data_IF_567346231319
#
_entry.id   IF_567346231319
#
_cell.length_a   1.000
_cell.length_b   1.000
_cell.length_c   1.000
_cell.angle_alpha   90.00
_cell.angle_beta   90.00
_cell.angle_gamma   90.00
#
_symmetry.space_group_name_H-M   'P 1'
#
loop_
_entity.id
_entity.type
_entity.pdbx_description
1 polymer ?
#
# COMPACT_ATOMS: atom_id res chain seq x y z
N UNK A 1 -57.40 -30.51 -39.33
CA UNK A 1 -58.01 -29.79 -37.61
C UNK A 1 -56.43 -30.83 -36.79
N UNK A 2 -55.53 -30.53 -36.04
CA UNK A 2 -54.75 -30.85 -35.30
C UNK A 2 -53.32 -29.94 -35.77
N UNK A 3 -53.40 -28.65 -34.94
CA UNK A 3 -51.78 -28.13 -34.74
C UNK A 3 -50.74 -29.17 -34.40
N UNK A 4 -49.61 -29.23 -34.82
CA UNK A 4 -48.33 -29.20 -33.91
C UNK A 4 -47.88 -28.51 -34.31
N UNK A 5 -47.81 -27.84 -32.45
CA UNK A 5 -45.90 -27.27 -32.35
C UNK A 5 -44.71 -27.89 -32.36
N UNK A 6 -44.26 -26.85 -33.29
CA UNK A 6 -42.44 -27.05 -33.42
C UNK A 6 -41.76 -26.39 -32.39
N UNK A 7 -41.11 -27.27 -31.33
CA UNK A 7 -40.28 -26.47 -30.48
C UNK A 7 -38.80 -26.97 -31.35
N UNK A 8 -38.41 -25.15 -31.29
CA UNK A 8 -37.14 -24.92 -31.54
C UNK A 8 -36.08 -25.00 -29.70
N UNK A 9 -35.03 -25.74 -29.59
CA UNK A 9 -33.91 -25.79 -29.21
C UNK A 9 -33.01 -24.78 -29.49
N UNK A 10 -32.86 -23.79 -28.40
CA UNK A 10 -31.90 -22.97 -28.63
C UNK A 10 -30.47 -23.35 -27.65
N UNK A 11 -29.27 -23.56 -28.57
CA UNK A 11 -28.25 -24.20 -28.16
C UNK A 11 -27.47 -23.01 -28.14
N UNK A 12 -27.41 -23.13 -26.57
CA UNK A 12 -26.19 -21.90 -26.07
C UNK A 12 -24.89 -22.55 -26.29
N UNK A 13 -24.08 -21.90 -27.36
CA UNK A 13 -22.68 -22.10 -27.41
C UNK A 13 -22.17 -20.97 -26.32
N UNK A 14 -21.67 -21.63 -24.92
CA UNK A 14 -20.56 -20.99 -24.27
C UNK A 14 -19.27 -21.06 -24.48
N UNK A 15 -18.97 -19.67 -25.14
CA UNK A 15 -17.47 -19.46 -25.43
C UNK A 15 -16.55 -18.90 -24.10
N UNK A 16 -16.13 -19.94 -23.90
CA UNK A 16 -15.12 -19.63 -22.97
C UNK A 16 -13.72 -18.76 -22.95
N UNK A 17 -13.71 -17.37 -22.72
CA UNK A 17 -13.30 -16.64 -22.84
C UNK A 17 -12.32 -16.25 -21.69
N UNK A 18 -10.71 -17.29 -22.13
CA UNK A 18 -9.90 -17.30 -20.54
C UNK A 18 -9.06 -15.86 -21.25
N UNK A 19 -9.26 -14.46 -20.56
CA UNK A 19 -8.54 -13.55 -20.75
C UNK A 19 -8.33 -12.91 -19.55
N UNK A 20 -6.56 -13.22 -19.46
CA UNK A 20 -5.96 -12.75 -18.35
C UNK A 20 -6.12 -10.83 -18.74
N UNK A 21 -7.12 -10.45 -17.96
CA UNK A 21 -7.24 -8.69 -17.77
C UNK A 21 -7.30 -8.75 -16.59
N UNK A 22 -7.07 -7.74 -15.38
CA UNK A 22 -7.66 -7.14 -14.79
C UNK A 22 -9.01 -6.41 -15.11
N UNK A 23 -10.17 -6.44 -14.45
CA UNK A 23 -11.75 -6.64 -14.87
C UNK A 23 -11.54 -4.89 -14.80
N UNK A 24 -12.10 -3.96 -16.51
CA UNK A 24 -12.11 -2.79 -16.60
C UNK A 24 -12.93 -2.10 -15.75
N UNK A 25 -12.78 -1.07 -15.09
CA UNK A 25 -13.27 -0.14 -13.99
C UNK A 25 -14.97 0.05 -14.88
N UNK A 26 -15.92 -0.35 -14.57
CA UNK A 26 -17.28 -0.13 -14.57
C UNK A 26 -17.77 1.03 -13.50
N UNK A 27 -18.22 2.44 -13.93
CA UNK A 27 -18.73 3.31 -13.64
C UNK A 27 -20.28 2.63 -12.27
N UNK A 28 -19.71 3.08 -10.95
CA UNK A 28 -20.89 2.43 -9.98
C UNK A 28 -20.96 0.67 -9.64
N UNK A 29 -19.67 0.13 -10.19
CA UNK A 29 -19.23 -1.07 -9.18
C UNK A 29 -18.16 -0.42 -8.31
N UNK A 30 -18.27 -1.20 -7.25
CA UNK A 30 -17.63 -1.35 -6.02
C UNK A 30 -16.80 -2.23 -5.44
N UNK A 31 -15.43 -3.20 -5.74
CA UNK A 31 -15.60 -4.40 -5.21
C UNK A 31 -15.53 -4.62 -4.02
N UNK A 32 -16.06 -5.39 -3.53
CA UNK A 32 -15.89 -5.82 -2.12
C UNK A 32 -14.69 -6.21 -1.55
N UNK A 33 -15.21 -5.67 -0.31
CA UNK A 33 -13.49 -5.82 0.42
C UNK A 33 -13.16 -6.93 0.71
N UNK A 34 -11.94 -7.84 0.69
CA UNK A 34 -11.50 -8.91 1.46
C UNK A 34 -11.84 -9.08 2.74
N UNK A 35 -12.65 -10.38 3.00
CA UNK A 35 -12.76 -10.41 4.64
C UNK A 35 -11.51 -11.02 5.49
N UNK A 36 -11.23 -10.67 6.53
CA UNK A 36 -10.12 -10.97 7.51
C UNK A 36 -10.03 -12.38 8.07
N UNK A 37 -11.27 -12.52 8.19
CA UNK A 37 -11.56 -14.06 8.82
C UNK A 37 -11.74 -15.05 8.62
N UNK A 38 -11.74 -15.38 6.78
CA UNK A 38 -11.16 -16.54 6.33
C UNK A 38 -10.55 -17.40 6.52
N UNK A 39 -10.74 -18.93 6.82
CA UNK A 39 -9.84 -20.01 7.52
C UNK A 39 -8.38 -19.18 6.21
N UNK A 40 -7.44 -20.09 6.83
CA UNK A 40 -5.48 -19.85 6.15
C UNK A 40 -5.93 -20.95 5.91
N UNK A 41 -6.00 -21.35 4.16
CA UNK A 41 -5.25 -22.07 3.49
C UNK A 41 -3.86 -22.07 3.38
N UNK A 42 -3.57 -22.94 3.22
CA UNK A 42 -2.04 -23.50 2.96
C UNK A 42 -2.00 -24.45 1.91
N UNK A 43 -1.58 -23.93 0.21
CA UNK A 43 -1.16 -24.95 -0.75
C UNK A 43 0.31 -25.61 -0.85
N UNK A 44 0.02 -26.83 -1.24
CA UNK A 44 1.31 -27.44 -0.94
C UNK A 44 2.63 -26.92 -2.02
N UNK A 45 3.32 -26.64 -1.68
CA UNK A 45 5.24 -25.78 -2.61
C UNK A 45 4.45 -26.35 -4.11
N UNK A 46 4.61 -27.22 -4.68
CA UNK A 46 3.89 -27.65 -5.75
C UNK A 46 3.19 -26.48 -6.59
N UNK A 47 2.22 -25.69 -5.95
CA UNK A 47 1.38 -25.04 -6.37
C UNK A 47 1.73 -23.73 -6.99
N UNK A 48 3.33 -23.20 -6.45
CA UNK A 48 4.10 -21.93 -6.62
C UNK A 48 5.01 -21.94 -7.69
N UNK A 49 5.24 -21.65 -8.18
CA UNK A 49 6.74 -21.58 -9.52
C UNK A 49 7.91 -21.56 -8.79
N UNK A 50 8.33 -22.28 -9.28
CA UNK A 50 9.98 -22.62 -8.71
C UNK A 50 10.77 -21.87 -9.68
N UNK A 51 10.71 -20.91 -8.51
CA UNK A 51 11.52 -19.67 -8.86
C UNK A 51 13.09 -19.25 -7.90
N UNK A 52 14.44 -19.41 -8.53
CA UNK A 52 15.67 -19.54 -7.53
C UNK A 52 14.86 -17.94 -6.49
N UNK A 53 15.88 -18.01 -5.33
CA UNK A 53 15.37 -16.88 -4.55
C UNK A 53 16.84 -15.78 -5.36
N UNK A 54 15.49 -14.47 -5.21
CA UNK A 54 17.06 -12.97 -5.55
C UNK A 54 17.70 -12.67 -4.32
N UNK A 55 19.00 -12.59 -4.38
CA UNK A 55 19.94 -12.00 -3.57
C UNK A 55 18.79 -10.01 -3.55
N UNK A 56 19.32 -9.95 -2.02
CA UNK A 56 18.23 -8.28 -1.60
C UNK A 56 19.69 -7.58 -1.83
N UNK A 57 19.49 -6.03 -1.71
CA UNK A 57 20.78 -5.13 -1.54
C UNK A 57 20.78 -4.69 -0.34
N UNK A 58 20.78 -5.19 1.26
CA UNK A 58 21.13 -4.98 2.04
C UNK A 58 22.15 -5.81 2.97
N UNK A 59 22.89 -5.90 3.78
CA UNK A 59 23.36 -6.13 4.97
C UNK A 59 22.48 -6.86 5.91
N UNK A 60 22.56 -8.29 6.00
CA UNK A 60 21.93 -8.64 6.91
C UNK A 60 22.66 -10.04 7.88
N UNK A 61 22.94 -8.98 9.57
CA UNK A 61 23.81 -9.94 10.22
C UNK A 61 22.29 -10.40 11.04
N UNK A 62 22.50 -11.56 11.74
CA UNK A 62 22.05 -12.78 12.55
C UNK A 62 22.15 -12.22 13.27
N UNK A 63 21.11 -11.96 14.81
CA UNK A 63 21.37 -11.94 15.83
C UNK A 63 20.62 -12.58 16.92
N UNK A 64 20.67 -12.67 17.86
CA UNK A 64 20.10 -13.48 18.95
C UNK A 64 18.43 -12.73 19.28
N UNK A 65 17.24 -13.00 20.01
CA UNK A 65 16.57 -12.70 20.43
C UNK A 65 16.79 -11.54 21.36
N UNK A 66 17.45 -11.91 22.43
CA UNK A 66 18.39 -11.03 23.24
C UNK A 66 18.51 -9.93 22.75
N UNK A 67 19.33 -9.76 21.50
CA UNK A 67 19.82 -8.77 20.98
C UNK A 67 18.70 -7.20 20.33
N UNK A 68 17.63 -7.90 20.40
CA UNK A 68 16.63 -7.16 20.37
C UNK A 68 15.92 -5.85 20.90
N UNK A 69 16.31 -4.93 21.10
CA UNK A 69 15.91 -3.82 22.16
C UNK A 69 14.35 -3.90 22.85
N UNK A 70 14.10 -4.07 24.04
CA UNK A 70 13.37 -4.29 25.04
C UNK A 70 12.16 -5.72 24.36
N UNK A 71 12.66 -6.69 23.38
CA UNK A 71 12.07 -7.81 22.91
C UNK A 71 10.89 -8.47 24.31
N UNK A 72 11.41 -8.53 25.38
CA UNK A 72 10.93 -9.10 26.46
C UNK A 72 9.34 -8.21 26.67
N UNK A 73 9.43 -7.33 26.57
CA UNK A 73 8.38 -5.70 26.78
C UNK A 73 7.45 -5.58 25.67
N UNK A 74 8.32 -6.11 24.52
CA UNK A 74 7.52 -6.20 23.11
C UNK A 74 6.00 -6.03 23.29
N UNK A 75 5.03 -5.50 22.66
CA UNK A 75 3.79 -5.58 22.59
C UNK A 75 3.31 -6.77 21.38
N UNK A 76 2.65 -7.93 21.61
CA UNK A 76 2.47 -8.67 20.64
C UNK A 76 0.80 -8.87 20.20
N UNK A 77 -0.18 -8.34 21.20
CA UNK A 77 -1.45 -7.97 20.96
C UNK A 77 -2.08 -7.86 19.35
N UNK A 78 -2.87 -8.60 19.34
CA UNK A 78 -3.37 -9.00 18.07
C UNK A 78 -2.60 -9.64 17.15
N UNK A 79 -1.40 -9.42 17.23
CA UNK A 79 -0.42 -10.12 16.23
C UNK A 79 -0.63 -11.49 15.65
N UNK A 80 -1.21 -12.32 16.09
CA UNK A 80 -1.35 -13.41 15.67
C UNK A 80 -2.32 -13.73 14.61
N UNK A 81 -3.63 -12.70 14.59
CA UNK A 81 -4.49 -12.15 13.41
C UNK A 81 -3.47 -11.96 11.85
N UNK A 82 -2.60 -10.73 12.70
CA UNK A 82 -1.90 -10.05 11.43
C UNK A 82 -1.29 -11.27 10.81
N UNK A 83 -0.35 -12.40 11.65
CA UNK A 83 0.37 -13.06 10.77
C UNK A 83 -0.42 -14.15 10.31
N UNK A 84 -1.67 -14.36 10.93
CA UNK A 84 -2.03 -15.04 9.94
C UNK A 84 -2.89 -14.41 8.49
N UNK A 85 -3.08 -13.20 8.45
CA UNK A 85 -3.42 -12.74 7.54
C UNK A 85 -1.99 -12.59 6.42
N UNK A 86 -1.08 -12.16 6.85
CA UNK A 86 0.31 -12.12 6.43
C UNK A 86 0.51 -13.84 5.53
N UNK A 87 0.37 -14.49 6.08
CA UNK A 87 0.18 -16.12 5.57
C UNK A 87 -0.86 -15.65 4.47
N UNK A 88 -2.27 -15.18 4.90
CA UNK A 88 -2.70 -15.86 3.30
C UNK A 88 -2.22 -14.97 2.23
N UNK A 89 -1.87 -13.92 2.21
CA UNK A 89 -0.72 -13.28 1.42
C UNK A 89 0.49 -13.72 0.68
N UNK A 90 0.69 -14.22 1.68
CA UNK A 90 2.05 -15.28 1.23
C UNK A 90 1.63 -16.51 0.71
N UNK A 91 0.44 -17.09 0.81
CA UNK A 91 0.31 -18.02 -0.07
C UNK A 91 -0.61 -18.76 -1.07
N UNK A 92 -0.86 -16.75 -0.95
CA UNK A 92 -1.49 -16.97 -2.73
C UNK A 92 -0.69 -17.25 -3.50
N UNK A 93 -1.52 -17.91 -4.87
CA UNK A 93 -1.02 -17.90 -5.92
C UNK A 93 -0.48 -16.54 -6.69
N UNK A 94 0.72 -16.43 -7.23
CA UNK A 94 0.77 -15.15 -8.15
C UNK A 94 0.65 -14.93 -9.34
N UNK A 95 -0.10 -14.81 -10.22
CA UNK A 95 0.12 -14.77 -11.91
C UNK A 95 0.51 -13.46 -12.10
N UNK A 96 1.23 -13.62 -13.22
CA UNK A 96 2.18 -12.78 -13.52
C UNK A 96 3.52 -12.68 -14.00
N UNK A 97 3.91 -11.79 -13.97
CA UNK A 97 5.27 -11.25 -13.47
C UNK A 97 5.46 -10.39 -13.04
N UNK A 98 5.35 -10.65 -11.50
CA UNK A 98 5.48 -10.10 -10.68
C UNK A 98 6.85 -9.84 -9.71
N UNK A 99 7.72 -9.64 -10.47
CA UNK A 99 9.07 -9.35 -10.16
C UNK A 99 9.06 -8.44 -9.15
N UNK A 100 8.52 -7.47 -9.06
CA UNK A 100 8.17 -6.01 -8.48
C UNK A 100 6.46 -5.55 -8.00
N UNK A 101 6.52 -5.43 -6.81
CA UNK A 101 7.58 -5.16 -5.74
C UNK A 101 7.98 -6.51 -5.23
N UNK A 102 9.55 -6.03 -4.77
CA UNK A 102 9.93 -8.08 -3.83
C UNK A 102 9.30 -8.32 -2.97
N UNK A 103 8.72 -9.93 -3.29
CA UNK A 103 8.13 -10.38 -1.95
C UNK A 103 9.01 -11.75 -1.24
N UNK A 104 8.68 -11.93 -0.27
CA UNK A 104 8.87 -13.00 0.46
C UNK A 104 8.68 -14.33 -0.46
N UNK A 105 9.33 -15.50 -0.51
CA UNK A 105 9.34 -16.56 -1.38
C UNK A 105 8.02 -17.24 -0.55
N UNK A 106 6.74 -18.03 -1.13
CA UNK A 106 6.30 -19.11 -0.59
C UNK A 106 7.18 -20.55 -0.12
N UNK A 107 8.13 -20.63 -0.81
CA UNK A 107 8.82 -21.72 -0.29
C UNK A 107 9.88 -21.52 0.96
N UNK A 108 9.86 -20.05 1.53
CA UNK A 108 10.72 -20.08 2.75
C UNK A 108 9.56 -19.58 3.60
N UNK A 109 8.39 -19.41 3.27
CA UNK A 109 7.19 -19.23 4.23
C UNK A 109 6.10 -20.40 4.77
N UNK A 110 6.13 -20.99 3.88
CA UNK A 110 5.18 -22.03 3.68
C UNK A 110 5.02 -23.07 4.99
N UNK A 111 6.15 -23.52 5.06
CA UNK A 111 6.33 -24.69 6.79
C UNK A 111 5.96 -23.42 7.80
N UNK A 112 6.24 -22.35 7.73
CA UNK A 112 5.64 -21.59 8.92
C UNK A 112 4.29 -21.23 8.91
N UNK A 113 3.64 -20.87 7.40
CA UNK A 113 2.24 -20.74 7.56
C UNK A 113 1.45 -22.17 7.63
N UNK A 114 2.05 -23.27 7.63
CA UNK A 114 1.43 -24.43 8.05
C UNK A 114 1.01 -24.31 9.30
N UNK A 115 2.13 -24.34 10.15
CA UNK A 115 2.41 -24.39 11.59
C UNK A 115 1.13 -23.02 11.76
N UNK A 116 1.26 -22.15 11.34
CA UNK A 116 0.12 -21.08 12.26
C UNK A 116 -1.04 -21.53 11.90
N UNK A 117 -1.16 -22.29 10.14
CA UNK A 117 -2.99 -22.53 10.02
C UNK A 117 -3.38 -23.40 11.30
N UNK A 118 -1.90 -24.84 11.58
CA UNK A 118 -2.02 -25.76 12.65
C UNK A 118 -2.40 -25.22 13.90
N UNK A 119 -1.50 -24.20 14.39
CA UNK A 119 -1.89 -23.77 15.66
C UNK A 119 -3.15 -23.43 15.96
N UNK A 120 -4.32 -22.82 15.16
CA UNK A 120 -5.60 -22.45 15.49
C UNK A 120 -5.92 -21.30 15.62
N UNK A 121 -6.97 -20.95 16.12
CA UNK A 121 -7.96 -19.98 16.21
C UNK A 121 -7.66 -18.89 16.97
N UNK A 122 -8.53 -17.43 16.36
CA UNK A 122 -8.29 -16.08 17.14
C UNK A 122 -7.92 -16.20 18.35
N UNK A 123 -8.54 -17.19 19.37
CA UNK A 123 -8.17 -17.15 20.90
C UNK A 123 -7.22 -17.00 21.23
N UNK A 124 -5.77 -17.32 20.57
CA UNK A 124 -4.49 -16.99 21.03
C UNK A 124 -4.19 -15.98 20.74
N UNK A 125 -4.83 -14.63 19.60
CA UNK A 125 -4.33 -14.06 19.66
C UNK A 125 -3.91 -12.96 21.33
N UNK A 126 -3.94 -13.12 21.91
CA UNK A 126 -3.99 -12.33 23.02
C UNK A 126 -3.23 -13.33 24.26
N UNK A 127 -2.55 -14.36 23.90
CA UNK A 127 -1.87 -15.08 24.42
C UNK A 127 -0.05 -14.58 23.98
N UNK A 128 0.12 -13.70 24.92
CA UNK A 128 1.13 -12.82 24.35
C UNK A 128 2.63 -13.78 24.75
N UNK A 129 2.59 -14.82 25.21
CA UNK A 129 3.50 -15.73 25.30
C UNK A 129 3.99 -16.59 24.36
N UNK A 130 2.19 -17.08 24.05
CA UNK A 130 1.95 -18.22 22.57
C UNK A 130 2.62 -17.39 21.80
N UNK A 131 2.53 -16.58 21.61
CA UNK A 131 3.20 -15.42 20.45
C UNK A 131 4.37 -15.21 19.70
N UNK A 132 5.20 -14.54 21.44
CA UNK A 132 6.73 -15.21 21.49
C UNK A 132 7.43 -16.14 21.08
N UNK A 133 6.63 -16.92 21.70
CA UNK A 133 7.27 -18.79 21.57
C UNK A 133 7.27 -19.30 20.31
N UNK A 134 6.24 -19.02 19.52
CA UNK A 134 5.87 -19.14 18.08
C UNK A 134 6.72 -18.40 17.27
N UNK A 135 7.33 -17.13 18.02
CA UNK A 135 8.29 -16.81 16.86
C UNK A 135 9.34 -16.55 17.03
N UNK A 136 9.87 -17.07 17.97
CA UNK A 136 11.11 -17.44 18.67
C UNK A 136 11.38 -19.00 18.25
N UNK A 137 10.40 -19.80 18.24
CA UNK A 137 10.58 -21.19 17.77
C UNK A 137 11.36 -21.12 15.62
N UNK A 138 10.17 -20.66 15.49
CA UNK A 138 10.14 -20.35 13.83
C UNK A 138 11.01 -19.43 12.83
N UNK A 139 11.57 -18.84 13.98
CA UNK A 139 11.51 -17.04 13.29
C UNK A 139 13.24 -17.01 13.76
N UNK A 140 14.08 -16.47 13.23
CA UNK A 140 15.28 -16.10 13.26
C UNK A 140 15.45 -14.35 13.22
N UNK A 141 15.62 -13.36 13.94
CA UNK A 141 15.77 -12.16 13.92
C UNK A 141 17.47 -11.75 12.73
N UNK A 142 17.06 -11.00 12.04
CA UNK A 142 18.47 -10.46 10.93
C UNK A 142 18.34 -8.80 10.90
N UNK A 143 19.34 -8.14 11.70
CA UNK A 143 19.43 -7.30 11.80
C UNK A 143 19.72 -6.25 9.96
N UNK A 144 18.68 -5.35 9.98
CA UNK A 144 18.85 -4.86 8.35
C UNK A 144 19.77 -3.53 8.24
N UNK A 145 20.95 -3.76 7.40
CA UNK A 145 21.33 -1.96 7.24
C UNK A 145 21.94 -2.02 5.77
N UNK A 146 21.95 -0.93 5.73
CA UNK A 146 22.86 -0.66 4.04
C UNK A 146 23.87 -0.12 4.07
N UNK A 147 24.42 -0.18 2.80
CA UNK A 147 26.41 -0.12 2.34
C UNK A 147 26.61 0.69 3.28
N UNK A 148 26.15 2.62 3.09
CA UNK A 148 26.67 3.25 3.51
C UNK A 148 25.64 3.89 4.66
N UNK A 149 25.65 3.56 5.44
CA UNK A 149 24.75 4.48 6.57
C UNK A 149 23.09 4.86 5.90
N UNK A 150 22.40 3.78 5.51
CA UNK A 150 21.48 4.61 4.72
C UNK A 150 20.05 4.94 6.21
N UNK A 151 19.53 5.92 5.63
CA UNK A 151 18.43 6.49 6.54
C UNK A 151 17.64 5.58 7.61
N UNK A 152 17.80 5.24 8.59
CA UNK A 152 17.03 5.04 9.47
C UNK A 152 15.61 6.26 10.17
N UNK A 153 15.25 6.22 9.31
CA UNK A 153 14.17 7.53 9.38
C UNK A 153 12.82 6.60 9.28
N UNK A 154 12.16 6.78 10.56
CA UNK A 154 10.60 6.04 10.68
C UNK A 154 10.10 7.27 10.41
N UNK A 155 9.15 7.35 9.50
CA UNK A 155 7.79 8.11 9.22
C UNK A 155 6.14 7.48 9.43
N UNK A 156 5.06 8.19 9.76
CA UNK A 156 3.71 7.59 9.55
C UNK A 156 3.15 8.15 8.61
N UNK A 157 2.02 7.25 7.98
CA UNK A 157 1.11 7.47 7.52
C UNK A 157 -0.48 6.80 7.71
N UNK A 158 -1.48 6.96 7.63
CA UNK A 158 -2.53 7.00 7.32
C UNK A 158 -3.77 6.65 6.44
N UNK A 159 -5.13 6.16 6.43
CA UNK A 159 -5.92 6.53 5.58
C UNK A 159 -6.76 7.77 5.82
N UNK A 160 -7.25 8.54 5.12
CA UNK A 160 -7.97 9.69 5.36
C UNK A 160 -9.06 9.39 5.28
N UNK A 161 -10.27 10.17 5.69
CA UNK A 161 -11.21 10.32 6.12
C UNK A 161 -11.78 11.33 5.43
N UNK A 162 -12.55 12.20 4.67
CA UNK A 162 -12.28 13.00 3.89
C UNK A 162 -14.39 13.38 3.35
N UNK A 163 -15.00 14.30 3.22
CA UNK A 163 -15.97 14.59 2.73
C UNK A 163 -16.20 14.86 1.07
N UNK A 164 -17.20 14.20 1.13
CA UNK A 164 -17.25 13.82 -0.72
C UNK A 164 -18.19 13.69 -1.51
N UNK A 165 -18.84 13.87 -2.76
CA UNK A 165 -20.19 13.33 -2.83
C UNK A 165 -19.94 12.47 -4.26
N UNK A 166 -20.44 11.96 -5.17
CA UNK A 166 -20.72 11.29 -6.18
C UNK A 166 -20.78 12.60 -6.98
N UNK A 167 -21.83 13.41 -7.56
CA UNK A 167 -21.27 14.49 -8.21
C UNK A 167 -20.69 15.80 -8.15
N UNK A 168 -20.64 16.81 -8.81
CA UNK A 168 -20.11 18.05 -8.58
C UNK A 168 -21.39 18.93 -8.28
N UNK A 169 -20.89 19.28 -6.93
CA UNK A 169 -22.07 20.95 -6.98
C UNK A 169 -21.65 21.17 -5.61
N UNK A 170 -21.85 22.49 -5.02
CA UNK A 170 -21.75 23.25 -4.23
C UNK A 170 -20.30 23.19 -3.59
N UNK A 171 -19.71 22.85 -2.78
CA UNK A 171 -18.64 22.71 -2.15
C UNK A 171 -18.20 21.68 -2.72
N UNK A 172 -18.32 20.31 -3.34
CA UNK A 172 -17.75 19.35 -3.89
C UNK A 172 -17.26 19.98 -5.17
N UNK A 173 -15.97 20.06 -5.57
CA UNK A 173 -15.34 21.00 -6.38
C UNK A 173 -14.50 20.38 -6.91
N UNK A 174 -13.65 19.02 -6.45
CA UNK A 174 -12.16 18.64 -6.40
C UNK A 174 -12.23 17.16 -7.04
N UNK A 175 -11.71 16.94 -8.06
CA UNK A 175 -12.15 15.81 -8.41
C UNK A 175 -10.91 14.48 -7.79
N UNK A 176 -11.70 13.11 -7.97
CA UNK A 176 -10.93 11.70 -7.71
C UNK A 176 -10.92 11.49 -8.87
N UNK A 177 -9.65 11.06 -9.11
CA UNK A 177 -10.13 10.16 -10.94
C UNK A 177 -9.65 8.80 -10.65
N UNK A 178 -10.45 8.07 -11.55
CA UNK A 178 -10.17 6.48 -11.94
C UNK A 178 -8.75 6.76 -12.79
N UNK A 179 -8.50 5.79 -13.39
CA UNK A 179 -6.92 5.90 -14.50
C UNK A 179 -8.02 5.91 -15.57
N UNK A 180 -7.23 7.06 -16.85
CA UNK A 180 -7.33 7.50 -18.00
C UNK A 180 -7.22 6.09 -18.47
N UNK A 181 -8.03 6.09 -19.70
CA UNK A 181 -8.09 4.90 -20.42
C UNK A 181 -6.66 4.48 -21.55
N UNK A 182 -5.76 5.98 -21.68
CA UNK A 182 -5.13 6.03 -22.67
C UNK A 182 -3.37 5.74 -21.78
N UNK A 183 -3.42 5.66 -20.58
CA UNK A 183 -2.72 5.32 -19.40
C UNK A 183 -1.96 4.26 -19.84
N UNK A 184 -0.53 4.19 -20.16
CA UNK A 184 0.23 2.87 -20.51
C UNK A 184 0.91 2.43 -19.64
N UNK A 185 1.13 1.17 -19.23
CA UNK A 185 2.49 0.97 -18.31
C UNK A 185 3.45 0.33 -19.54
N UNK A 186 5.08 0.88 -19.18
CA UNK A 186 6.45 0.72 -19.86
C UNK A 186 6.81 -0.27 -19.36
N UNK A 187 6.89 -1.67 -19.62
CA UNK A 187 7.84 -2.73 -19.39
C UNK A 187 8.55 -3.01 -20.29
N UNK A 188 10.29 -2.71 -19.84
CA UNK A 188 11.16 -2.92 -20.75
C UNK A 188 12.15 -3.75 -20.08
N UNK A 189 12.10 -4.25 -18.97
CA UNK A 189 13.07 -4.99 -18.23
C UNK A 189 13.33 -6.36 -18.38
N UNK A 190 13.01 -6.73 -19.42
CA UNK A 190 13.02 -8.06 -20.24
C UNK A 190 14.10 -7.87 -21.06
N UNK A 191 14.55 -6.42 -21.77
CA UNK A 191 15.52 -6.36 -22.63
C UNK A 191 16.26 -5.16 -22.09
N UNK A 192 16.18 -4.87 -21.39
CA UNK A 192 17.01 -3.77 -20.09
C UNK A 192 16.88 -3.86 -18.74
N UNK A 193 17.32 -4.91 -18.48
CA UNK A 193 17.37 -5.08 -17.02
C UNK A 193 17.31 -3.75 -15.78
N UNK A 194 18.57 -2.70 -15.88
CA UNK A 194 18.50 -1.45 -15.17
C UNK A 194 16.93 -0.79 -15.53
N UNK A 195 15.82 -1.50 -16.12
CA UNK A 195 14.88 -0.50 -15.87
C UNK A 195 13.72 -1.73 -15.29
N UNK A 196 13.99 -2.79 -14.96
CA UNK A 196 13.61 -4.09 -14.33
C UNK A 196 12.94 -3.28 -13.18
N UNK A 197 11.60 -3.50 -12.85
CA UNK A 197 10.28 -3.00 -12.24
C UNK A 197 10.23 -1.31 -11.65
N UNK A 198 10.67 -0.79 -12.44
CA UNK A 198 10.52 0.73 -12.84
C UNK A 198 9.26 0.97 -13.35
N UNK A 199 8.22 1.87 -12.58
CA UNK A 199 6.71 1.81 -12.77
C UNK A 199 6.66 3.08 -13.78
N UNK A 200 7.29 2.77 -15.30
CA UNK A 200 7.24 3.91 -16.33
C UNK A 200 5.80 3.86 -16.73
N UNK A 201 5.33 5.25 -17.29
CA UNK A 201 4.04 5.48 -17.31
C UNK A 201 4.14 6.64 -18.91
N UNK A 202 3.14 5.83 -19.46
CA UNK A 202 3.19 7.38 -20.45
C UNK A 202 1.53 7.05 -21.49
N UNK A 203 1.88 7.39 -22.51
CA UNK A 203 0.81 7.69 -23.50
C UNK A 203 1.09 7.43 -25.15
N UNK A 204 -0.06 7.32 -25.87
CA UNK A 204 0.90 6.93 -27.24
C UNK A 204 0.41 7.94 -28.09
N UNK A 205 0.97 8.75 -28.60
CA UNK A 205 1.31 9.99 -29.73
C UNK A 205 1.80 9.52 -31.06
N UNK A 206 1.11 9.76 -31.59
CA UNK A 206 1.33 9.15 -33.24
C UNK A 206 2.05 7.83 -33.30
N UNK A 207 3.13 7.48 -33.14
CA UNK A 207 3.93 6.68 -33.44
C UNK A 207 4.50 6.03 -32.56
N UNK A 208 4.72 6.96 -31.07
CA UNK A 208 5.40 7.67 -29.79
C UNK A 208 4.86 7.22 -28.89
N UNK A 209 5.69 6.97 -27.94
CA UNK A 209 5.06 6.96 -25.96
C UNK A 209 5.33 7.93 -25.56
N UNK A 210 5.06 8.66 -24.88
CA UNK A 210 5.65 10.19 -24.31
C UNK A 210 5.33 10.23 -22.72
N UNK A 211 5.94 10.60 -22.02
CA UNK A 211 5.65 10.70 -20.81
C UNK A 211 4.02 11.25 -20.66
N UNK A 212 3.55 10.60 -19.74
CA UNK A 212 2.02 10.81 -19.93
C UNK A 212 1.95 12.40 -18.85
N UNK A 213 0.58 12.81 -19.16
CA UNK A 213 0.19 13.90 -18.63
C UNK A 213 1.16 14.87 -17.44
N UNK A 214 0.87 16.03 -16.74
CA UNK A 214 1.03 16.34 -16.01
C UNK A 214 -0.26 16.62 -15.08
N UNK A 215 0.12 16.70 -13.58
CA UNK A 215 -1.27 17.11 -12.55
C UNK A 215 -2.25 18.12 -13.74
N UNK A 216 -1.29 18.95 -13.79
CA UNK A 216 -2.18 20.00 -14.89
C UNK A 216 -2.54 20.38 -15.74
N UNK A 217 -2.08 19.32 -16.70
CA UNK A 217 -2.10 19.20 -18.36
C UNK A 217 -3.45 18.53 -17.76
N UNK A 218 -3.43 17.27 -16.61
CA UNK A 218 -4.18 16.43 -16.59
C UNK A 218 -6.13 17.55 -16.34
N UNK A 219 -5.87 18.57 -15.43
CA UNK A 219 -6.64 19.09 -14.46
C UNK A 219 -7.41 20.28 -15.71
N UNK A 220 -6.63 21.10 -16.67
CA UNK A 220 -6.94 21.65 -18.19
C UNK A 220 -7.03 20.86 -19.23
N UNK A 221 -7.16 19.55 -19.14
CA UNK A 221 -7.44 18.70 -20.10
C UNK A 221 -9.45 18.97 -20.72
N UNK A 222 -9.50 19.18 -21.65
CA UNK A 222 -11.44 18.78 -22.24
C UNK A 222 -12.20 17.16 -22.05
N UNK A 223 -10.66 16.21 -21.99
CA UNK A 223 -10.77 15.07 -22.02
C UNK A 223 -10.20 14.55 -20.69
N UNK A 224 -11.18 14.70 -19.36
CA UNK A 224 -10.84 14.58 -18.16
C UNK A 224 -10.87 12.77 -17.95
N UNK A 225 -10.12 11.97 -17.06
CA UNK A 225 -10.42 10.68 -16.86
C UNK A 225 -11.51 10.71 -15.95
N UNK A 226 -12.15 9.63 -15.87
CA UNK A 226 -13.20 9.35 -15.30
C UNK A 226 -13.42 10.23 -13.74
N UNK A 227 -14.12 10.53 -13.36
CA UNK A 227 -14.44 11.04 -11.80
C UNK A 227 -15.15 10.27 -10.87
N UNK A 228 -14.83 9.72 -10.00
CA UNK A 228 -15.11 8.86 -8.76
C UNK A 228 -16.06 9.82 -7.91
N UNK A 229 -15.32 10.36 -7.59
CA UNK A 229 -15.74 11.54 -6.45
C UNK A 229 -15.19 12.66 -6.41
N UNK A 230 -15.93 13.57 -6.06
CA UNK A 230 -15.54 15.12 -5.91
C UNK A 230 -15.51 15.70 -4.12
N UNK A 231 -14.34 15.97 -3.90
CA UNK A 231 -14.10 15.97 -2.33
C UNK A 231 -14.34 18.01 -2.18
N UNK A 232 -14.70 18.24 -1.04
CA UNK A 232 -14.54 19.44 -0.68
C UNK A 232 -13.75 20.10 -0.48
N UNK A 233 -12.37 19.83 -0.23
CA UNK A 233 -11.40 20.58 0.10
C UNK A 233 -10.16 20.13 -1.04
N UNK A 234 -9.36 21.18 -1.56
CA UNK A 234 -8.07 20.61 -2.48
C UNK A 234 -7.08 20.20 -1.73
N UNK A 235 -6.82 20.69 -0.44
CA UNK A 235 -5.47 19.96 0.40
C UNK A 235 -5.67 18.67 0.75
N UNK A 236 -7.16 18.48 1.50
CA UNK A 236 -7.48 17.14 1.32
C UNK A 236 -7.40 16.24 0.17
N UNK A 237 -8.12 16.50 -0.86
CA UNK A 237 -7.77 15.62 -2.07
C UNK A 237 -6.13 15.40 -2.58
N UNK A 238 -5.48 16.57 -2.26
CA UNK A 238 -3.87 16.30 -2.72
C UNK A 238 -3.14 15.12 -1.42
N UNK A 239 -3.64 15.48 -0.21
CA UNK A 239 -2.72 14.59 0.92
C UNK A 239 -3.33 13.56 1.13
N UNK A 240 -4.73 12.96 0.32
CA UNK A 240 -5.22 11.46 -0.07
C UNK A 240 -4.53 11.03 -1.27
N UNK A 241 -4.42 11.81 -2.66
CA UNK A 241 -3.31 11.09 -3.03
C UNK A 241 -1.56 10.81 -2.71
N UNK A 242 -1.39 11.70 -1.92
CA UNK A 242 -0.28 11.33 -1.21
C UNK A 242 -0.26 10.12 -0.54
N UNK A 243 -1.62 9.85 0.31
CA UNK A 243 -1.49 8.88 0.97
C UNK A 243 -1.79 7.44 0.37
N UNK A 244 -2.27 7.89 -0.93
CA UNK A 244 -2.23 6.49 -1.88
C UNK A 244 -3.44 5.51 -1.53
N UNK A 245 -4.58 5.89 -0.63
CA UNK A 245 -6.11 5.65 -0.48
C UNK A 245 -6.84 6.34 0.55
N UNK A 246 -8.22 6.35 0.67
CA UNK A 246 -8.53 7.03 1.39
C UNK A 246 -10.42 7.06 1.70
N UNK A 247 -10.90 7.18 2.41
CA UNK A 247 -12.43 7.25 2.57
C UNK A 247 -13.10 8.27 2.33
N UNK A 248 -14.04 7.97 1.60
CA UNK A 248 -14.79 9.36 1.14
C UNK A 248 -16.46 9.18 2.05
N UNK A 249 -16.60 10.30 2.93
CA UNK A 249 -18.19 9.94 3.48
C UNK A 249 -18.79 10.89 2.66
N UNK A 250 -19.95 10.57 1.71
CA UNK A 250 -20.92 10.61 0.71
C UNK A 250 -22.02 11.84 1.29
N UNK A 251 -22.18 12.62 0.89
CA UNK A 251 -23.51 13.51 0.92
C UNK A 251 -24.39 12.83 1.28
N UNK A 252 -24.60 11.39 0.54
CA UNK A 252 -25.89 10.24 1.02
C UNK A 252 -25.92 9.67 2.18
N UNK A 253 -24.42 9.84 2.89
CA UNK A 253 -24.15 9.03 4.04
C UNK A 253 -23.47 7.66 4.38
N UNK A 254 -23.28 7.25 2.73
CA UNK A 254 -22.25 5.81 2.12
C UNK A 254 -21.19 6.74 2.35
N UNK A 255 -20.39 5.29 2.69
CA UNK A 255 -18.53 5.50 2.72
C UNK A 255 -18.25 4.96 1.52
N UNK A 256 -17.33 5.33 0.63
CA UNK A 256 -16.83 4.95 -0.66
C UNK A 256 -15.41 4.89 -0.12
N UNK A 257 -14.77 3.92 -0.23
CA UNK A 257 -12.50 3.61 -0.16
C UNK A 257 -12.50 4.08 -1.56
N UNK A 258 -11.16 5.44 -1.85
CA UNK A 258 -10.63 5.37 -2.73
C UNK A 258 -9.60 4.42 -2.77
N UNK A 259 -9.43 3.03 -3.21
CA UNK A 259 -8.17 2.65 -3.56
C UNK A 259 -6.91 2.80 -4.65
N UNK A 260 -5.85 2.88 -4.25
CA UNK A 260 -5.22 3.40 -5.37
C UNK A 260 -4.66 2.13 -6.30
N UNK A 261 -5.27 2.84 -7.76
CA UNK A 261 -5.13 2.22 -8.89
C UNK A 261 -3.73 2.32 -9.60
N UNK A 262 -3.62 3.36 -9.83
CA UNK A 262 -2.11 3.79 -10.46
C UNK A 262 -1.61 5.14 -10.52
N UNK A 263 -0.51 6.14 -11.55
CA UNK A 263 -0.19 6.82 -11.22
C UNK A 263 0.62 7.38 -12.61
N UNK A 264 0.44 8.81 -12.97
CA UNK A 264 1.03 9.42 -14.24
C UNK A 264 2.40 9.13 -14.89
N UNK A 265 3.14 8.37 -13.44
CA UNK A 265 4.60 8.30 -14.02
C UNK A 265 5.66 9.76 -13.56
N UNK A 266 4.88 10.49 -13.25
CA UNK A 266 5.72 11.74 -13.12
C UNK A 266 6.25 11.89 -11.73
N UNK A 267 7.29 12.85 -11.39
CA UNK A 267 7.95 12.70 -9.97
C UNK A 267 7.29 13.48 -8.86
N UNK A 268 7.37 13.14 -7.90
CA UNK A 268 6.66 14.24 -7.03
C UNK A 268 7.43 15.04 -6.24
N UNK A 269 7.05 16.06 -6.07
CA UNK A 269 7.21 17.22 -5.43
C UNK A 269 6.56 18.12 -4.33
N UNK A 270 7.00 18.34 -3.45
CA UNK A 270 6.44 18.71 -1.81
C UNK A 270 5.75 19.90 -2.24
N UNK A 271 4.70 20.02 -2.29
CA UNK A 271 4.17 21.40 -1.97
C UNK A 271 4.33 22.05 -0.95
N UNK A 272 4.41 21.66 0.49
CA UNK A 272 5.51 22.30 1.68
C UNK A 272 6.38 22.88 1.15
N UNK A 273 7.28 21.89 1.37
CA UNK A 273 8.64 22.57 0.18
C UNK A 273 8.37 23.68 -0.79
N UNK A 274 7.88 23.70 -1.56
CA UNK A 274 7.55 24.58 -2.67
C UNK A 274 6.92 25.84 -1.60
N UNK A 275 5.81 25.82 -0.92
CA UNK A 275 5.57 27.14 0.20
C UNK A 275 6.83 27.84 0.78
N UNK A 276 7.24 26.76 1.30
CA UNK A 276 8.83 27.41 1.90
C UNK A 276 9.72 28.09 0.92
N UNK A 277 10.11 27.21 -0.37
CA UNK A 277 11.18 28.31 -1.42
C UNK A 277 10.41 29.26 -2.07
N UNK A 278 9.34 29.45 -2.09
CA UNK A 278 8.49 30.79 -2.26
C UNK A 278 8.19 32.13 -0.93
N UNK A 279 8.76 31.30 0.40
CA UNK A 279 9.09 32.43 1.72
C UNK A 279 7.68 32.18 1.79
N UNK A 280 6.13 31.90 1.56
CA UNK A 280 4.99 31.78 1.97
C UNK A 280 4.79 30.63 3.60
N UNK A 281 5.35 30.12 4.15
CA UNK A 281 5.62 29.23 5.13
C UNK A 281 7.38 29.05 5.93
N UNK A 282 7.60 28.81 6.49
CA UNK A 282 9.15 28.08 7.20
C UNK A 282 8.58 26.71 7.16
N UNK A 283 9.95 26.25 6.32
CA UNK A 283 9.81 24.67 5.94
C UNK A 283 9.78 23.35 7.36
N UNK A 284 9.96 24.20 8.75
CA UNK A 284 9.87 23.52 9.93
C UNK A 284 8.21 23.65 10.42
N UNK A 285 7.10 24.60 9.14
CA UNK A 285 6.34 24.56 9.56
C UNK A 285 4.77 24.31 8.46
N UNK A 286 5.82 23.52 7.39
CA UNK A 286 4.97 22.82 6.04
C UNK A 286 4.00 21.59 6.95
N UNK A 287 3.45 21.46 8.06
CA UNK A 287 2.45 21.18 8.09
C UNK A 287 0.88 21.21 7.13
N UNK A 288 0.07 20.20 6.88
CA UNK A 288 -1.20 19.43 6.31
C UNK A 288 -1.80 20.55 6.95
N UNK A 289 -2.07 20.84 7.85
CA UNK A 289 -3.09 21.81 8.71
C UNK A 289 -2.80 23.38 8.38
N UNK A 290 -0.70 23.64 8.43
CA UNK A 290 -0.58 25.14 8.02
C UNK A 290 -1.39 24.95 6.45
N UNK A 291 -0.80 24.20 5.50
CA UNK A 291 -0.63 24.11 4.36
C UNK A 291 -2.42 24.16 3.93
N UNK A 292 -3.55 24.00 4.76
CA UNK A 292 -4.97 24.14 4.42
C UNK A 292 -5.37 25.35 4.81
N UNK A 293 -4.51 25.83 6.07
CA UNK A 293 -4.65 27.20 6.83
C UNK A 293 -4.56 28.26 5.17
N UNK A 294 -2.91 28.29 4.86
CA UNK A 294 -2.56 28.87 3.58
C UNK A 294 -3.55 28.95 2.13
N UNK A 295 -4.34 27.81 1.99
CA UNK A 295 -5.20 27.30 1.42
C UNK A 295 -5.94 28.58 1.13
N UNK A 296 -6.76 28.24 2.33
CA UNK A 296 -7.69 29.00 2.80
C UNK A 296 -7.53 30.82 2.73
N UNK A 297 -6.52 31.12 2.88
CA UNK A 297 -5.78 32.50 3.02
C UNK A 297 -5.54 32.95 1.28
N UNK A 298 -4.91 31.73 0.23
CA UNK A 298 -4.96 32.31 -0.62
C UNK A 298 -5.77 31.28 -1.78
N UNK A 299 -6.91 31.67 -2.07
CA UNK A 299 -7.41 30.93 -2.59
C UNK A 299 -7.59 30.77 -4.47
N UNK A 300 -7.26 31.94 -4.90
CA UNK A 300 -7.11 31.82 -6.13
C UNK A 300 -5.30 31.51 -6.11
N UNK A 301 -4.48 31.04 -5.43
CA UNK A 301 -3.23 30.56 -5.81
C UNK A 301 -3.28 28.59 -5.49
N UNK A 302 -4.19 28.60 -5.44
CA UNK A 302 -4.50 27.01 -4.69
C UNK A 302 -4.21 25.85 -5.48
N UNK A 303 -4.76 26.64 -6.96
CA UNK A 303 -4.01 25.58 -8.19
C UNK A 303 -2.74 25.78 -8.71
N UNK A 304 -1.85 26.90 -7.90
CA UNK A 304 -0.23 27.19 -8.68
C UNK A 304 0.45 26.19 -7.55
N UNK A 305 -0.28 25.95 -6.60
CA UNK A 305 0.54 25.13 -5.29
C UNK A 305 0.46 23.82 -5.63
N UNK A 306 -0.44 23.27 -5.66
CA UNK A 306 -0.74 21.96 -6.28
C UNK A 306 -0.60 21.33 -7.21
N UNK A 307 -0.51 22.73 -8.68
CA UNK A 307 0.59 21.83 -9.95
C UNK A 307 1.74 21.58 -9.55
N UNK A 308 2.05 22.61 -8.93
CA UNK A 308 4.00 22.31 -8.21
C UNK A 308 4.47 21.04 -8.15
N UNK A 309 3.16 19.94 -7.72
CA UNK A 309 3.32 18.19 -7.60
C UNK A 309 2.77 18.04 -9.10
N UNK A 310 3.69 17.82 -10.25
CA UNK A 310 3.10 17.05 -11.51
C UNK A 310 2.83 15.44 -11.15
N UNK A 311 2.92 14.80 -10.45
CA UNK A 311 2.49 13.71 -9.65
C UNK A 311 0.93 13.91 -9.55
N UNK A 312 0.40 12.77 -10.19
CA UNK A 312 -1.22 12.49 -9.47
C UNK A 312 -1.25 11.28 -9.43
N UNK A 313 -2.06 10.90 -8.67
CA UNK A 313 -2.47 9.48 -8.38
C UNK A 313 -4.00 8.88 -8.45
N UNK A 314 -4.07 7.81 -9.41
CA UNK A 314 -5.43 7.79 -9.84
C UNK A 314 -5.86 6.51 -8.87
N UNK A 315 -7.37 6.31 -8.65
CA UNK A 315 -7.99 5.27 -7.86
C UNK A 315 -8.87 4.67 -8.46
N UNK A 316 -9.10 3.75 -7.55
CA UNK A 316 -10.24 2.80 -8.10
C UNK A 316 -11.18 2.93 -7.00
N UNK A 317 -12.42 2.43 -6.96
CA UNK A 317 -13.51 2.61 -6.18
C UNK A 317 -13.58 1.16 -5.29
N UNK A 318 -13.87 1.50 -3.77
CA UNK A 318 -13.87 -0.14 -2.80
C UNK A 318 -14.90 0.51 -2.19
N UNK A 319 -16.17 -0.69 -2.06
CA UNK A 319 -16.91 -0.73 -0.86
C UNK A 319 -16.52 -1.08 0.37
N UNK A 320 -16.78 -0.04 1.38
CA UNK A 320 -16.08 -0.21 2.98
C UNK A 320 -17.29 -1.26 3.35
N UNK A 321 -17.12 -2.86 3.36
CA UNK A 321 -18.22 -3.65 4.33
C UNK A 321 -18.50 -3.49 5.72
N UNK A 322 -16.58 -3.44 5.99
CA UNK A 322 -16.15 -2.99 7.81
C UNK A 322 -14.97 -2.32 7.80
N UNK A 323 -15.88 -1.22 8.44
CA UNK A 323 -14.92 -0.09 8.75
C UNK A 323 -13.34 -0.55 9.34
N UNK A 324 -13.17 -1.57 10.47
CA UNK A 324 -12.13 -2.38 11.54
C UNK A 324 -11.29 -2.62 10.09
N UNK A 325 -11.76 -2.86 8.88
CA UNK A 325 -10.71 -3.00 7.37
C UNK A 325 -9.98 -2.14 6.61
N UNK A 326 -8.31 -2.07 7.17
CA UNK A 326 -7.81 -1.07 6.58
C UNK A 326 -7.89 -0.99 4.85
N UNK A 327 -7.15 -0.06 4.17
CA UNK A 327 -6.97 0.05 2.87
C UNK A 327 -6.12 -1.20 2.97
N UNK A 328 -6.10 -1.95 1.10
CA UNK A 328 -4.81 -3.17 0.57
C UNK A 328 -4.09 -2.57 0.04
N UNK A 329 -3.13 -2.46 1.12
CA UNK A 329 -1.32 -2.53 0.84
C UNK A 329 -0.65 -2.90 -0.50
N UNK A 330 0.67 -2.53 -1.02
CA UNK A 330 0.93 -3.19 -2.13
C UNK A 330 1.38 -4.34 -1.73
N UNK A 331 0.91 -4.99 -0.99
CA UNK A 331 0.99 -6.58 -0.37
C UNK A 331 -0.48 -7.46 -1.12
N UNK A 332 -0.99 -6.25 -1.33
CA UNK A 332 -2.31 -6.80 -1.74
C UNK A 332 -3.40 -7.56 -0.80
N UNK A 333 -3.22 -7.61 0.51
CA UNK A 333 -4.02 -7.77 1.61
C UNK A 333 -4.11 -6.23 2.58
N UNK A 334 -5.40 -6.06 3.26
CA UNK A 334 -5.52 -5.08 4.41
C UNK A 334 -4.58 -4.72 5.14
N UNK A 335 -4.45 -3.54 4.94
CA UNK A 335 -3.03 -3.15 6.64
C UNK A 335 -4.22 -3.08 7.67
N UNK A 336 -2.84 -3.23 8.60
CA UNK A 336 -3.67 -3.12 10.20
C UNK A 336 -3.24 -2.26 10.86
N UNK A 337 -3.65 -1.12 11.38
CA UNK A 337 -3.13 -0.27 12.16
C UNK A 337 -2.22 -0.84 12.89
N UNK A 338 -0.79 0.16 13.42
CA UNK A 338 -0.08 0.03 13.95
C UNK A 338 0.66 -1.71 14.03
N UNK A 339 0.29 -2.15 13.06
CA UNK A 339 1.23 -3.45 12.33
C UNK A 339 1.40 -3.75 11.21
N UNK A 340 1.27 -2.86 10.36
CA UNK A 340 1.65 -2.75 8.95
C UNK A 340 2.39 -1.07 8.68
N UNK A 341 3.63 -1.62 7.69
CA UNK A 341 4.35 -0.54 7.51
C UNK A 341 4.89 -0.75 6.15
N UNK A 342 4.64 0.47 5.38
CA UNK A 342 5.69 0.63 4.02
C UNK A 342 6.97 0.45 4.16
N UNK A 343 7.88 -0.27 2.85
CA UNK A 343 9.23 -0.44 3.00
C UNK A 343 9.56 -0.51 1.64
N UNK A 344 11.00 -0.18 1.84
CA UNK A 344 11.54 -0.18 0.30
C UNK A 344 11.64 -2.03 0.20
N UNK A 345 11.54 -2.80 -0.91
CA UNK A 345 11.45 -4.03 -1.20
C UNK A 345 12.27 -4.28 -1.72
N UNK A 346 13.67 -3.41 -2.15
CA UNK A 346 14.81 -3.90 -2.62
C UNK A 346 15.39 -4.04 -1.70
N UNK A 347 15.21 -4.14 -0.03
CA UNK A 347 15.76 -4.33 1.13
C UNK A 347 14.86 -5.59 1.90
N UNK A 348 13.72 -4.99 2.09
CA UNK A 348 12.51 -5.64 2.53
C UNK A 348 11.60 -6.52 1.85
N UNK A 349 11.97 -7.66 1.54
CA UNK A 349 10.58 -8.09 0.70
C UNK A 349 9.40 -8.06 1.55
N UNK A 350 8.04 -7.56 0.73
CA UNK A 350 7.28 -7.34 1.14
C UNK A 350 6.71 -9.18 1.82
N UNK A 351 5.86 -9.23 2.77
CA UNK A 351 5.17 -10.35 3.23
C UNK A 351 6.29 -10.72 4.57
N UNK A 352 7.30 -9.78 5.03
CA UNK A 352 7.87 -10.25 6.05
C UNK A 352 7.63 -9.70 7.21
N UNK A 353 7.61 -10.20 7.96
CA UNK A 353 7.54 -9.53 9.46
C UNK A 353 8.92 -8.71 10.18
N UNK A 354 8.64 -7.69 10.64
CA UNK A 354 9.80 -6.64 11.11
C UNK A 354 9.17 -6.50 12.33
N UNK A 355 10.45 -6.73 13.50
CA UNK A 355 10.67 -6.15 14.49
C UNK A 355 11.48 -4.83 14.72
N UNK A 356 10.70 -3.65 15.06
CA UNK A 356 10.85 -1.92 14.68
C UNK A 356 11.21 -2.16 16.32
N UNK A 357 12.44 -1.07 16.29
CA UNK A 357 12.76 -0.34 17.37
C UNK A 357 12.65 1.40 17.35
N UNK A 358 12.08 1.85 17.48
CA UNK A 358 12.05 3.65 17.58
C UNK A 358 10.86 4.08 18.43
N UNK A 359 10.57 5.40 18.66
CA UNK A 359 10.34 5.92 19.82
C UNK A 359 8.56 6.55 18.93
N UNK A 360 7.74 6.84 19.97
CA UNK A 360 6.62 7.62 19.41
C UNK A 360 6.09 8.66 19.50
N UNK A 361 5.80 9.32 17.83
CA UNK A 361 5.78 10.79 17.55
C UNK A 361 5.64 12.00 18.37
N UNK A 362 6.29 12.59 18.59
CA UNK A 362 6.74 13.83 18.98
C UNK A 362 6.82 13.48 20.30
N UNK A 363 7.80 12.21 20.55
CA UNK A 363 8.02 12.73 21.99
C UNK A 363 9.74 10.67 22.20
N UNK A 364 10.25 10.80 22.99
CA UNK A 364 10.99 9.81 23.55
C UNK A 364 10.47 8.43 23.82
N UNK A 365 9.20 8.55 24.23
CA UNK A 365 8.90 7.19 24.45
C UNK A 365 9.46 6.02 23.63
N UNK A 366 9.44 4.93 24.26
CA UNK A 366 9.60 3.72 23.01
C UNK A 366 8.74 3.24 22.13
N UNK A 367 8.77 2.92 20.73
CA UNK A 367 8.01 2.41 20.25
C UNK A 367 8.52 1.18 19.93
N UNK A 368 8.05 -0.27 20.53
CA UNK A 368 9.00 -1.69 19.75
C UNK A 368 7.34 -2.39 20.00
N UNK A 369 7.65 -3.12 18.33
CA UNK A 369 6.67 -3.84 17.60
C UNK A 369 7.18 -4.61 16.82
N UNK A 370 6.70 -5.80 16.70
CA UNK A 370 6.40 -6.44 15.90
C UNK A 370 5.08 -5.85 14.56
N UNK A 371 6.02 -5.62 13.36
CA UNK A 371 4.94 -5.20 11.95
C UNK A 371 5.19 -5.71 10.87
N UNK A 372 4.34 -5.87 10.00
CA UNK A 372 4.67 -6.56 8.65
C UNK A 372 4.85 -5.80 7.66
N UNK A 373 6.03 -5.80 6.68
CA UNK A 373 6.17 -5.08 5.36
C UNK A 373 4.89 -5.25 4.71
N UNK A 374 3.77 -5.35 4.16
CA UNK A 374 2.71 -4.94 3.79
C UNK A 374 2.03 -4.14 2.64
N UNK A 375 3.47 -2.85 2.72
CA UNK A 375 3.19 -2.04 1.17
C UNK A 375 4.62 -0.90 1.38
N UNK A 376 4.39 0.11 0.40
CA UNK A 376 5.53 0.41 -0.50
C UNK A 376 5.17 1.56 -0.89
N UNK A 377 6.34 2.24 -0.78
CA UNK A 377 5.87 4.30 -1.35
C UNK A 377 7.04 4.57 -1.56
N UNK A 378 6.33 5.66 -3.06
CA UNK A 378 7.78 6.14 -4.00
C UNK A 378 8.89 6.89 -3.05
N UNK A 379 8.67 7.85 -2.09
CA UNK A 379 9.85 8.47 -1.19
C UNK A 379 10.07 7.39 0.00
N UNK A 380 9.59 5.76 0.20
CA UNK A 380 9.88 5.11 1.06
C UNK A 380 11.25 4.23 0.70
N UNK A 381 12.36 4.47 0.58
CA UNK A 381 13.64 4.30 -0.57
C UNK A 381 14.74 4.02 0.97
N UNK A 382 15.42 2.96 1.17
CA UNK A 382 16.61 2.88 2.04
C UNK A 382 16.46 1.36 2.76
N UNK A 383 17.74 0.75 3.33
CA UNK A 383 17.47 -0.10 3.92
C UNK A 383 16.51 -0.72 5.67
N UNK A 384 16.64 0.86 6.32
CA UNK A 384 16.00 0.50 7.49
C UNK A 384 15.02 1.76 7.20
N UNK A 385 14.43 2.23 6.39
CA UNK A 385 13.35 3.54 6.31
C UNK A 385 12.18 2.79 6.30
N UNK A 386 11.56 2.95 6.72
CA UNK A 386 9.94 2.60 7.64
C UNK A 386 8.89 3.53 7.91
N UNK A 387 7.67 3.17 6.81
CA UNK A 387 6.29 4.02 7.09
C UNK A 387 5.33 3.21 7.74
N UNK A 388 4.92 3.82 8.74
CA UNK A 388 4.17 3.13 9.74
C UNK A 388 2.73 3.45 9.76
N UNK A 389 1.66 2.55 9.58
CA UNK A 389 0.68 2.41 8.74
C UNK A 389 -0.15 2.85 10.30
N UNK A 390 -0.96 4.19 10.62
CA UNK A 390 -1.03 4.59 12.49
C UNK A 390 -2.80 4.28 12.36
N UNK A 391 -2.95 3.66 11.02
CA UNK A 391 -4.93 3.34 11.02
C UNK A 391 -5.66 4.52 10.13
N UNK A 392 -6.93 4.85 10.60
CA UNK A 392 -7.48 5.53 9.77
C UNK A 392 -7.63 6.95 10.64
N UNK A 393 -8.54 8.17 9.91
CA UNK A 393 -9.16 9.00 10.45
C UNK A 393 -8.51 10.05 10.67
N UNK A 394 -8.59 11.75 11.49
CA UNK A 394 -8.15 12.57 12.12
C UNK A 394 -7.04 12.33 13.37
N UNK A 395 -7.19 11.12 14.33
CA UNK A 395 -6.03 10.95 15.04
C UNK A 395 -4.65 10.07 14.65
N UNK A 396 -5.08 9.27 13.76
CA UNK A 396 -3.94 8.33 13.07
C UNK A 396 -3.29 9.50 11.92
N UNK A 397 -3.74 10.65 11.46
CA UNK A 397 -3.63 11.35 10.84
C UNK A 397 -2.51 12.79 11.74
N UNK A 398 -2.74 12.52 12.85
CA UNK A 398 -2.23 13.73 13.74
C UNK A 398 -1.35 13.06 14.19
N UNK A 399 -1.01 11.61 14.73
CA UNK A 399 -0.05 10.81 14.76
C UNK A 399 1.41 10.84 13.58
N UNK A 400 0.93 10.13 12.34
CA UNK A 400 1.66 10.27 11.11
C UNK A 400 1.98 11.60 10.83
N UNK A 401 1.21 12.25 10.56
CA UNK A 401 2.18 13.32 10.88
C UNK A 401 2.81 14.18 11.63
N UNK A 402 3.06 13.98 12.65
CA UNK A 402 4.43 14.34 13.83
C UNK A 402 5.21 13.11 13.95
N UNK A 403 5.16 12.24 13.16
CA UNK A 403 6.21 11.19 13.22
C UNK A 403 7.42 10.83 11.88
N UNK A 404 8.68 11.15 12.52
CA UNK A 404 9.73 11.74 11.86
C UNK A 404 11.12 11.48 12.78
N UNK A 405 11.10 9.90 12.98
CA UNK A 405 11.75 9.56 14.11
C UNK A 405 13.48 8.82 13.51
N UNK A 406 14.53 8.60 14.30
CA UNK A 406 15.50 7.58 13.82
C UNK A 406 14.92 5.83 14.48
N UNK A 407 15.17 4.81 13.71
CA UNK A 407 14.86 3.46 14.58
C UNK A 407 15.40 2.70 13.46
N UNK A 408 14.95 1.26 14.22
CA UNK A 408 16.25 -0.24 14.16
C UNK A 408 15.14 -0.75 13.25
N UNK A 409 15.77 -1.40 12.48
CA UNK A 409 14.79 -2.86 11.61
C UNK A 409 15.77 -3.87 11.87
N UNK A 410 14.66 -5.32 12.30
CA UNK A 410 15.41 -6.43 12.09
C UNK A 410 13.83 -7.33 11.07
N UNK A 411 14.77 -8.26 10.59
CA UNK A 411 13.66 -8.84 9.61
C UNK A 411 13.69 -10.28 10.43
N UNK A 412 12.19 -10.68 10.33
CA UNK A 412 12.30 -11.94 11.37
C UNK A 412 11.95 -13.02 10.19
N UNK A 413 13.07 -13.68 9.95
CA UNK A 413 12.98 -14.90 8.89
C UNK A 413 12.84 -15.95 8.99
N UNK A 414 12.50 -17.02 8.47
CA UNK A 414 11.98 -18.52 8.70
C UNK A 414 13.41 -18.77 9.22
N UNK A 415 13.67 -19.88 10.18
CA UNK A 415 14.99 -20.42 10.55
C UNK A 415 15.68 -21.28 9.48
N UNK A 416 14.91 -21.82 8.93
CA UNK A 416 15.32 -22.83 7.65
C UNK A 416 15.36 -22.21 6.46
N UNK A 417 15.42 -21.05 6.11
CA UNK A 417 15.60 -20.37 5.03
C UNK A 417 16.85 -19.82 4.72
N UNK A 418 17.67 -19.84 5.61
CA UNK A 418 19.02 -19.10 4.94
C UNK A 418 18.87 -17.53 5.46
N UNK A 419 19.71 -16.42 4.95
CA UNK A 419 19.54 -15.28 4.69
C UNK A 419 17.99 -14.89 3.88
N UNK A 420 17.58 -13.30 4.46
CA UNK A 420 16.46 -13.42 4.18
C UNK A 420 16.50 -12.69 2.21
N UNK A 421 15.78 -13.63 1.23
CA UNK A 421 15.49 -13.46 0.31
C UNK A 421 14.83 -12.96 -0.30
N UNK A 422 14.38 -12.88 -2.08
CA UNK A 422 13.28 -12.35 -2.43
C UNK A 422 12.86 -13.02 -3.33
N UNK A 423 11.53 -13.35 -4.17
CA UNK A 423 11.74 -14.24 -5.19
C UNK A 423 11.74 -12.88 -6.62
#
# INVERSE_FOLDING_TARGET
MKLRLLALSASSVVLLAACSGGTPYVPGETPEAVAIDAPLTVPPLSSFAQTAPRKLSGQYARVSWSDLPGWEQAQVDNLWLTLLNNCRGLMRPISGSLTIPARATPQAWQPVCKAVAESGQPARSHDAAFVKRFLETHLQPWKVSGANGSSNTVTGYYEPVVRGSLSQGGQYQWPMYAPPADLLTIDLGSVYPELAGKRIRGKLVDNKIVPYDTREQINASANKPPVIAWLDDPVEAFFLQIQGSGRVLLDNGETLRLAYADHNGRPYTSIGKWLADKGEIAISQASMQNIKAWAKANPGRVNEMLNANQAMVFFRPEKVADEAIGPKGAYGIPLIAQRSVAVDPVFVPLGSPLFLSTTQPGSGTPLRKVVFAQDTGAAIKGAARTDFFWGSGPEAGNLAGKMKQQGEVWILWPKQAGVPSAR
#
